data_IF_519885619129
#
_entry.id   IF_519885619129
#
_cell.length_a   1.000
_cell.length_b   1.000
_cell.length_c   1.000
_cell.angle_alpha   90.00
_cell.angle_beta   90.00
_cell.angle_gamma   90.00
#
_symmetry.space_group_name_H-M   'P 1'
#
loop_
_entity.id
_entity.type
_entity.pdbx_description
1 polymer ?
#
# COMPACT_ATOMS: atom_id res chain seq x y z
N UNK A 1 -9.33 6.49 5.99
CA UNK A 1 -9.87 5.32 5.94
C UNK A 1 -8.99 4.74 6.74
N UNK A 2 -9.65 3.13 7.10
CA UNK A 2 -9.49 1.82 7.68
C UNK A 2 -9.94 0.85 7.27
N UNK A 3 -8.73 -0.21 6.76
CA UNK A 3 -8.94 -1.26 6.42
C UNK A 3 -8.29 -2.46 7.26
N UNK A 4 -8.60 -3.95 7.22
CA UNK A 4 -8.56 -5.22 7.83
C UNK A 4 -9.04 -6.38 7.19
N UNK A 5 -8.64 -7.51 6.93
CA UNK A 5 -7.25 -7.61 7.53
C UNK A 5 -5.82 -6.76 7.17
N UNK A 6 -5.18 -6.24 7.61
CA UNK A 6 -3.50 -5.63 6.93
C UNK A 6 -2.87 -6.80 6.44
N UNK A 7 -2.45 -7.87 7.51
CA UNK A 7 -1.67 -8.62 6.73
C UNK A 7 -2.42 -9.90 6.44
N UNK A 8 -1.95 -11.16 5.77
CA UNK A 8 -2.17 -12.49 5.66
C UNK A 8 -1.49 -12.89 7.12
N UNK A 9 -1.98 -14.18 7.60
CA UNK A 9 -1.62 -14.69 8.48
C UNK A 9 -0.17 -14.79 8.67
N UNK A 10 0.76 -15.19 9.83
CA UNK A 10 1.81 -15.38 10.19
C UNK A 10 2.30 -16.68 9.07
N UNK A 11 1.71 -17.60 9.38
CA UNK A 11 2.19 -19.21 9.35
C UNK A 11 1.85 -19.04 7.36
N UNK A 12 1.21 -18.50 6.73
CA UNK A 12 1.09 -18.05 5.26
C UNK A 12 2.30 -16.97 4.80
N UNK A 13 2.13 -16.05 5.34
CA UNK A 13 3.26 -15.16 4.99
C UNK A 13 4.50 -15.74 4.97
N UNK A 14 4.88 -16.52 5.73
CA UNK A 14 6.35 -17.26 6.41
C UNK A 14 6.65 -18.03 5.05
N UNK A 15 4.90 -19.27 4.96
CA UNK A 15 4.99 -20.06 3.94
C UNK A 15 5.70 -19.37 2.28
N UNK A 16 5.06 -17.87 2.23
CA UNK A 16 5.02 -17.64 0.92
C UNK A 16 5.87 -16.90 0.88
N UNK A 17 6.80 -16.32 1.95
CA UNK A 17 8.11 -15.27 2.05
C UNK A 17 9.20 -16.97 1.48
N UNK A 18 9.29 -17.72 2.29
CA UNK A 18 9.99 -19.06 2.07
C UNK A 18 10.25 -19.51 0.52
N UNK A 19 8.92 -19.58 0.14
CA UNK A 19 8.57 -19.72 -1.74
C UNK A 19 9.14 -19.31 -2.56
N UNK A 20 9.00 -17.63 -1.99
CA UNK A 20 9.64 -16.39 -2.94
C UNK A 20 11.27 -16.71 -2.66
N UNK A 21 11.91 -16.80 -1.68
CA UNK A 21 13.58 -16.96 -1.21
C UNK A 21 13.73 -17.98 -2.16
N UNK A 22 13.24 -19.03 -1.90
CA UNK A 22 13.75 -20.52 -2.66
C UNK A 22 13.89 -19.96 -4.33
N UNK A 23 12.59 -19.94 -4.91
CA UNK A 23 12.43 -19.74 -6.26
C UNK A 23 13.51 -18.40 -6.90
N UNK A 24 13.78 -17.53 -5.85
CA UNK A 24 14.63 -16.64 -6.21
C UNK A 24 16.23 -17.21 -6.22
N UNK A 25 16.46 -17.78 -4.94
CA UNK A 25 17.62 -18.28 -4.82
C UNK A 25 17.80 -19.56 -6.50
N UNK A 26 16.89 -20.21 -6.77
CA UNK A 26 17.10 -20.92 -7.86
C UNK A 26 17.31 -20.35 -9.13
N UNK A 27 16.74 -18.58 -9.20
CA UNK A 27 17.03 -18.24 -10.38
C UNK A 27 18.27 -17.73 -10.44
N UNK A 28 19.26 -17.21 -9.64
CA UNK A 28 19.69 -16.33 -9.10
C UNK A 28 21.18 -17.70 -9.16
N UNK A 29 21.35 -18.56 -8.82
CA UNK A 29 21.95 -19.73 -9.06
C UNK A 29 22.49 -19.66 -10.14
N UNK A 30 21.46 -20.02 -11.57
CA UNK A 30 21.68 -20.05 -12.40
C UNK A 30 21.95 -18.62 -13.57
N UNK A 31 21.94 -17.72 -12.39
CA UNK A 31 22.82 -16.37 -13.09
C UNK A 31 24.24 -16.18 -12.59
N UNK A 32 24.88 -16.27 -11.69
CA UNK A 32 25.74 -15.96 -10.78
C UNK A 32 26.26 -17.28 -10.22
N UNK A 33 26.09 -18.22 -10.05
CA UNK A 33 26.50 -19.28 -9.66
C UNK A 33 25.90 -19.95 -8.02
N UNK A 34 25.89 -21.27 -7.42
CA UNK A 34 25.90 -21.40 -6.48
C UNK A 34 25.80 -20.88 -5.47
N UNK A 35 27.21 -20.86 -5.06
CA UNK A 35 27.89 -20.00 -4.31
C UNK A 35 27.55 -18.60 -3.23
N UNK A 36 27.63 -18.19 -4.46
CA UNK A 36 26.92 -16.34 -4.24
C UNK A 36 25.25 -16.45 -3.86
N UNK A 37 24.81 -17.44 -4.66
CA UNK A 37 23.11 -18.18 -4.09
C UNK A 37 22.53 -18.77 -3.35
N UNK A 38 23.50 -19.64 -2.39
CA UNK A 38 23.27 -19.88 -1.24
C UNK A 38 23.55 -18.78 -0.27
N UNK A 39 24.88 -17.75 -0.07
CA UNK A 39 24.53 -16.79 0.95
C UNK A 39 24.26 -15.80 0.33
N UNK A 40 24.03 -15.47 -0.69
CA UNK A 40 22.42 -14.21 -0.59
C UNK A 40 20.87 -14.86 -0.05
N UNK A 41 20.80 -16.31 -0.40
CA UNK A 41 19.51 -16.99 0.68
C UNK A 41 19.50 -17.01 1.70
N UNK A 42 20.77 -17.76 2.77
CA UNK A 42 20.90 -17.60 4.28
C UNK A 42 20.61 -15.99 4.62
N UNK A 43 20.97 -15.21 3.96
CA UNK A 43 20.69 -13.78 4.46
C UNK A 43 18.95 -13.19 4.09
N UNK A 44 18.55 -13.82 3.22
CA UNK A 44 16.78 -13.45 2.88
C UNK A 44 16.03 -14.84 3.46
N UNK A 45 16.32 -15.60 4.03
CA UNK A 45 15.96 -16.49 5.22
C UNK A 45 15.37 -15.52 6.18
N UNK A 46 16.69 -15.02 6.72
CA UNK A 46 16.86 -13.98 8.28
C UNK A 46 15.40 -13.55 7.86
N UNK A 47 15.05 -12.71 6.49
CA UNK A 47 13.95 -11.32 6.54
C UNK A 47 12.76 -12.29 6.00
N UNK A 48 12.92 -13.10 5.98
CA UNK A 48 11.36 -14.30 5.18
C UNK A 48 10.68 -14.78 6.97
N UNK A 49 11.53 -14.96 7.73
CA UNK A 49 11.40 -15.64 8.84
C UNK A 49 10.37 -14.09 9.39
N UNK A 50 10.63 -12.60 9.06
CA UNK A 50 9.93 -11.92 10.45
C UNK A 50 9.08 -11.19 9.22
N UNK A 51 8.87 -11.58 7.90
CA UNK A 51 8.25 -10.96 7.05
C UNK A 51 6.77 -11.07 7.00
N UNK A 52 5.96 -10.13 6.72
CA UNK A 52 4.25 -9.74 6.84
C UNK A 52 3.77 -9.37 5.75
N UNK A 53 2.93 -10.53 4.76
CA UNK A 53 2.76 -10.13 3.63
C UNK A 53 1.62 -8.85 3.54
N UNK A 54 1.79 -8.37 3.21
CA UNK A 54 0.28 -6.77 3.60
C UNK A 54 -0.71 -6.50 2.51
N UNK A 55 -1.96 -6.63 2.57
CA UNK A 55 -2.84 -6.08 1.75
C UNK A 55 -2.66 -4.50 1.79
N UNK A 56 -2.25 -4.17 0.00
CA UNK A 56 -2.21 -2.56 -0.18
C UNK A 56 -3.31 -2.03 -0.87
N UNK A 57 -4.05 -1.40 -0.09
CA UNK A 57 -4.82 -0.64 -0.38
C UNK A 57 -4.88 1.19 -0.88
N UNK A 58 -4.80 1.83 -1.61
CA UNK A 58 -4.57 3.19 -1.77
C UNK A 58 -5.58 3.99 -2.02
N UNK A 59 -5.92 5.61 -1.74
CA UNK A 59 -6.66 6.51 -2.17
C UNK A 59 -6.38 7.63 -3.19
N UNK A 60 -6.86 7.61 -4.02
CA UNK A 60 -6.77 8.36 -5.07
C UNK A 60 -7.66 9.53 -5.53
N UNK A 61 -8.07 10.86 -5.75
CA UNK A 61 -9.05 11.47 -5.35
C UNK A 61 -8.75 12.72 -6.98
N UNK A 62 -10.07 12.30 -7.67
CA UNK A 62 -10.45 13.65 -8.60
C UNK A 62 -11.36 14.51 -7.83
N UNK A 63 -11.15 16.08 -7.93
CA UNK A 63 -11.98 17.27 -8.01
C UNK A 63 -13.06 16.89 -8.83
N UNK A 64 -13.93 18.27 -8.39
CA UNK A 64 -15.27 18.59 -8.94
C UNK A 64 -15.04 19.02 -10.59
N UNK A 65 -14.04 19.71 -10.79
CA UNK A 65 -13.57 19.78 -12.61
C UNK A 65 -12.58 18.64 -13.28
N UNK A 66 -13.08 17.66 -12.54
CA UNK A 66 -12.36 16.58 -13.44
C UNK A 66 -10.86 16.42 -13.36
N UNK A 67 -10.11 17.10 -12.52
CA UNK A 67 -8.46 17.37 -11.97
C UNK A 67 -7.94 16.58 -11.21
N UNK A 68 -6.69 15.68 -11.49
CA UNK A 68 -6.45 14.73 -10.83
C UNK A 68 -5.46 15.56 -9.78
N UNK A 69 -6.32 14.69 -8.47
CA UNK A 69 -5.56 15.41 -7.45
C UNK A 69 -4.67 14.31 -6.43
N UNK A 70 -3.93 13.26 -6.89
CA UNK A 70 -2.93 12.63 -6.48
C UNK A 70 -3.62 11.19 -5.71
N UNK A 71 -2.29 10.58 -5.65
CA UNK A 71 -2.57 9.03 -4.70
C UNK A 71 -1.61 9.12 -3.45
N UNK A 72 -2.87 8.81 -2.40
CA UNK A 72 -1.94 8.46 -1.22
C UNK A 72 -1.85 6.91 -0.60
N UNK A 73 -0.43 6.84 -1.17
CA UNK A 73 0.35 5.51 -1.01
C UNK A 73 0.41 5.43 0.29
N UNK A 74 -0.04 4.59 1.31
CA UNK A 74 0.14 4.07 2.67
C UNK A 74 0.57 3.05 3.09
N UNK A 75 1.52 2.46 3.36
CA UNK A 75 1.94 1.14 4.08
C UNK A 75 0.98 0.87 5.70
N UNK A 76 -0.05 2.01 6.12
CA UNK A 76 -0.15 1.81 7.47
C UNK A 76 -2.23 1.53 6.86
N UNK A 77 -2.58 0.33 7.70
CA UNK A 77 -3.88 -0.01 7.72
C UNK A 77 -4.86 1.38 7.78
N UNK A 78 -4.40 1.84 8.81
CA UNK A 78 -5.17 3.34 8.67
C UNK A 78 -4.69 4.38 8.25
N UNK A 79 -5.65 5.63 7.61
CA UNK A 79 -4.41 6.05 6.31
C UNK A 79 -5.62 7.33 6.78
N UNK A 80 -5.08 8.94 7.25
CA UNK A 80 -5.46 10.12 7.61
C UNK A 80 -5.04 10.78 6.54
N UNK A 81 -5.78 11.44 5.73
CA UNK A 81 -5.61 12.17 4.57
C UNK A 81 -5.97 13.50 4.22
N UNK A 82 -5.55 14.84 4.12
CA UNK A 82 -5.63 15.71 3.79
C UNK A 82 -5.51 16.35 2.90
N UNK A 83 -6.60 17.08 1.85
CA UNK A 83 -6.17 18.48 1.01
C UNK A 83 -6.77 19.38 0.99
N UNK A 84 -6.10 20.53 0.94
CA UNK A 84 -6.78 22.00 1.35
C UNK A 84 -6.06 22.67 0.06
N UNK A 85 -6.49 24.01 0.46
CA UNK A 85 -5.79 25.20 -0.20
C UNK A 85 -4.27 25.21 -0.58
N UNK A 86 -3.61 25.31 0.34
CA UNK A 86 -2.52 25.67 1.33
C UNK A 86 -1.41 24.11 1.15
N UNK A 87 -1.93 22.99 1.41
CA UNK A 87 -1.28 22.48 1.83
C UNK A 87 -2.36 20.80 1.62
N UNK A 88 -1.76 19.47 1.36
CA UNK A 88 -2.23 18.32 1.26
C UNK A 88 -1.07 17.12 1.56
N UNK A 89 -1.48 16.44 2.16
CA UNK A 89 -0.83 15.04 2.49
C UNK A 89 -0.05 14.33 1.26
N UNK A 90 1.65 14.06 1.71
CA UNK A 90 2.30 13.47 0.79
C UNK A 90 1.74 12.83 -0.49
N UNK A 91 1.55 12.90 -1.70
CA UNK A 91 1.25 12.04 -2.90
C UNK A 91 -0.15 12.62 -3.24
N UNK A 92 -0.86 13.83 -2.58
CA UNK A 92 -1.78 14.67 -2.58
C UNK A 92 -1.50 15.62 -3.15
N UNK A 93 -2.60 16.60 -4.15
CA UNK A 93 -2.01 17.90 -4.63
C UNK A 93 -3.03 18.85 -3.59
N UNK A 94 -2.29 20.08 -3.08
CA UNK A 94 -3.04 21.17 -2.98
C UNK A 94 -3.52 22.17 -3.99
N UNK A 95 -4.19 22.95 -3.66
CA UNK A 95 -4.97 23.96 -4.35
C UNK A 95 -6.40 24.21 -3.97
N UNK A 96 -7.01 25.32 -5.00
CA UNK A 96 -8.49 25.39 -4.47
C UNK A 96 -9.35 24.11 -4.85
N UNK A 97 -10.14 24.46 -3.73
CA UNK A 97 -11.40 23.32 -3.73
C UNK A 97 -12.40 23.35 -3.97
N UNK A 98 -12.73 23.15 -6.01
CA UNK A 98 -14.17 23.48 -6.20
C UNK A 98 -15.76 22.87 -5.58
N UNK A 99 -16.69 23.22 -5.18
CA UNK A 99 -17.68 22.86 -4.90
C UNK A 99 -18.69 22.25 -6.02
N UNK A 100 -18.59 21.02 -5.30
CA UNK A 100 -19.57 20.50 -6.71
C UNK A 100 -18.72 18.35 -6.28
N UNK A 101 -18.96 17.68 -7.17
CA UNK A 101 -19.17 16.21 -6.64
C UNK A 101 -17.20 16.13 -7.02
N UNK A 102 -16.89 15.47 -5.91
CA UNK A 102 -15.18 14.67 -5.84
C UNK A 102 -15.62 13.29 -6.41
N UNK A 103 -14.50 12.69 -6.88
CA UNK A 103 -14.40 10.89 -6.83
C UNK A 103 -13.45 10.67 -5.85
N UNK A 104 -13.74 9.63 -4.85
CA UNK A 104 -12.47 8.95 -4.82
C UNK A 104 -12.67 7.35 -4.90
N UNK A 105 -10.88 6.95 -5.31
CA UNK A 105 -10.77 5.88 -6.39
C UNK A 105 -10.12 5.01 -5.37
N UNK A 106 -10.77 3.92 -4.67
CA UNK A 106 -10.10 2.59 -3.76
C UNK A 106 -9.03 2.13 -5.17
N UNK A 107 -8.13 1.81 -4.63
CA UNK A 107 -6.79 1.08 -5.72
C UNK A 107 -6.52 -0.17 -4.96
N UNK A 108 -6.55 -1.33 -5.35
CA UNK A 108 -5.94 -2.52 -4.51
C UNK A 108 -4.93 -2.91 -5.20
N UNK A 109 -3.70 -3.28 -5.21
CA UNK A 109 -2.22 -3.30 -5.26
C UNK A 109 -1.67 -4.55 -5.22
N UNK A 110 -2.00 -5.25 -3.84
CA UNK A 110 -2.16 -6.56 -3.05
C UNK A 110 -3.13 -6.93 -2.61
N UNK A 111 -3.78 -7.78 -2.89
CA UNK A 111 -5.02 -8.35 -2.22
C UNK A 111 -4.76 -9.52 -2.06
N UNK A 112 -4.22 -10.17 -0.72
CA UNK A 112 -3.86 -11.09 -0.22
C UNK A 112 -4.68 -11.88 0.92
N UNK A 113 -5.35 -11.67 1.25
CA UNK A 113 -6.85 -12.05 2.34
C UNK A 113 -7.96 -12.30 1.26
N UNK A 114 -8.66 -13.24 1.57
CA UNK A 114 -9.73 -13.75 1.16
C UNK A 114 -10.73 -12.78 1.03
N UNK A 115 -10.62 -11.82 1.66
CA UNK A 115 -11.66 -10.42 2.61
C UNK A 115 -10.68 -9.44 2.92
N UNK A 116 -11.20 -8.31 2.65
CA UNK A 116 -10.58 -7.09 2.87
C UNK A 116 -12.02 -6.33 3.21
N UNK A 117 -12.20 -5.48 4.43
CA UNK A 117 -13.12 -5.01 5.21
C UNK A 117 -12.72 -3.65 4.79
N UNK A 118 -13.58 -2.37 4.75
CA UNK A 118 -13.18 -1.23 3.96
C UNK A 118 -13.91 -0.60 4.61
N UNK A 119 -13.42 0.46 5.77
CA UNK A 119 -14.07 1.77 6.34
C UNK A 119 -13.47 3.24 5.81
N UNK A 120 -14.51 4.05 5.40
CA UNK A 120 -13.78 5.44 4.74
C UNK A 120 -14.84 6.35 5.20
N UNK A 121 -14.28 7.39 6.30
CA UNK A 121 -14.98 8.68 6.50
C UNK A 121 -14.35 10.08 5.74
N UNK A 122 -15.17 10.82 5.17
CA UNK A 122 -14.99 11.54 4.57
C UNK A 122 -15.30 13.13 5.26
N UNK A 123 -15.08 14.14 5.82
CA UNK A 123 -15.09 15.03 6.47
C UNK A 123 -14.80 16.57 5.58
N UNK A 124 -15.61 17.51 5.71
CA UNK A 124 -15.62 18.62 5.34
C UNK A 124 -15.17 19.68 5.96
N UNK A 125 -13.77 20.55 6.41
CA UNK A 125 -14.29 22.12 7.11
C UNK A 125 -13.95 22.96 6.33
N UNK A 126 -15.18 23.98 6.29
CA UNK A 126 -15.04 25.55 5.85
C UNK A 126 -14.93 26.16 6.62
N UNK A 127 -13.97 27.46 6.05
CA UNK A 127 -13.69 28.56 7.62
C UNK A 127 -14.66 28.98 8.19
N UNK A 128 -14.78 29.19 9.67
CA UNK A 128 -15.71 29.80 10.55
C UNK A 128 -16.01 31.34 9.88
N UNK A 129 -17.06 31.24 9.19
CA UNK A 129 -17.46 33.30 9.31
C UNK A 129 -17.44 34.15 10.27
#
# INVERSE_FOLDING_TARGET
>A
MRYAPKYLPRADSARLAAQAVEAQASSLAARVGEPLAAQWRAEMDVIASTTRVPNLLTISLDDAAGAYRGAGHRHHARQDLLVGVAAASPGLVAGPLPAGQWTLTLSAHTLVTPQCDVSIQIGAETASS
#
